data_IF_202989088350
#
_entry.id   IF_202989088350
#
_cell.length_a   1.000
_cell.length_b   1.000
_cell.length_c   1.000
_cell.angle_alpha   90.00
_cell.angle_beta   90.00
_cell.angle_gamma   90.00
#
_symmetry.space_group_name_H-M   'P 1'
#
loop_
_entity.id
_entity.type
_entity.pdbx_description
1 polymer ?
#
# COMPACT_ATOMS: atom_id res chain seq x y z
N UNK A 1 -0.83 -21.84 14.65
CA UNK A 1 -0.83 -20.91 13.52
C UNK A 1 -0.64 -19.87 13.76
N UNK A 2 0.97 -18.74 13.58
CA UNK A 2 1.34 -17.83 14.34
C UNK A 2 0.52 -16.68 14.21
N UNK A 3 -0.78 -16.50 13.15
CA UNK A 3 -1.05 -15.57 13.00
C UNK A 3 -2.69 -15.40 13.79
N UNK A 4 -3.11 -16.69 14.13
CA UNK A 4 -3.92 -17.14 15.25
C UNK A 4 -3.48 -17.21 16.30
N UNK A 5 -2.52 -16.95 16.49
CA UNK A 5 -1.96 -16.32 18.09
C UNK A 5 -1.86 -14.86 18.57
N UNK A 6 -1.77 -14.48 17.68
CA UNK A 6 -2.27 -12.51 17.79
C UNK A 6 -3.50 -12.32 18.35
N UNK A 7 -4.35 -13.06 18.11
CA UNK A 7 -5.82 -12.90 18.60
C UNK A 7 -5.65 -12.55 20.54
N UNK A 8 -4.96 -14.00 20.71
CA UNK A 8 -4.80 -14.03 22.37
C UNK A 8 -4.41 -12.35 22.64
N UNK A 9 -3.70 -11.58 22.34
CA UNK A 9 -2.84 -10.51 22.32
C UNK A 9 -3.81 -9.01 22.47
N UNK A 10 -5.25 -9.61 22.11
CA UNK A 10 -6.29 -8.54 21.64
C UNK A 10 -6.26 -7.87 19.96
N UNK A 11 -5.39 -8.68 19.26
CA UNK A 11 -5.24 -7.81 18.47
C UNK A 11 -6.67 -8.47 17.55
N UNK A 12 -6.72 -7.46 16.61
CA UNK A 12 -7.82 -7.81 15.36
C UNK A 12 -7.16 -7.56 13.69
N UNK A 13 -5.95 -7.05 13.69
CA UNK A 13 -5.70 -6.82 12.34
C UNK A 13 -4.17 -6.99 12.45
N UNK A 14 -3.34 -7.33 10.63
CA UNK A 14 -2.10 -7.52 10.52
C UNK A 14 -1.74 -6.33 9.89
N UNK A 15 -0.60 -5.71 9.75
CA UNK A 15 -0.36 -4.99 8.55
C UNK A 15 1.34 -5.79 7.80
N UNK A 16 1.02 -5.74 6.96
CA UNK A 16 1.75 -6.47 5.40
C UNK A 16 2.17 -5.19 4.44
N UNK A 17 3.78 -5.53 4.58
CA UNK A 17 4.64 -4.92 4.05
C UNK A 17 4.64 -6.15 2.71
N UNK A 18 4.07 -6.35 1.51
CA UNK A 18 3.78 -7.44 0.71
C UNK A 18 4.76 -7.56 -0.65
N UNK A 19 5.16 -6.58 -0.96
CA UNK A 19 6.56 -6.63 -1.86
C UNK A 19 7.16 -5.55 -1.61
N UNK A 20 9.00 -5.55 -1.61
CA UNK A 20 9.63 -4.28 -1.81
C UNK A 20 9.30 -3.74 -2.91
N UNK A 21 9.55 -2.53 -3.30
CA UNK A 21 9.47 -1.56 -4.53
C UNK A 21 11.09 -2.27 -5.21
N UNK A 22 11.29 -2.05 -6.31
CA UNK A 22 12.53 -1.94 -7.21
C UNK A 22 12.93 -0.26 -7.48
N UNK A 23 13.50 -0.16 -7.07
CA UNK A 23 14.39 1.70 -8.18
C UNK A 23 14.71 1.36 -9.38
N UNK A 24 15.19 0.15 -9.78
CA UNK A 24 15.78 0.01 -11.48
C UNK A 24 14.47 -0.92 -11.99
N UNK A 25 13.40 -0.88 -11.84
CA UNK A 25 12.40 -1.17 -12.64
C UNK A 25 11.63 -0.21 -13.53
N UNK A 26 11.20 -0.15 -14.95
CA UNK A 26 11.40 -1.89 -15.38
C UNK A 26 11.93 -2.47 -16.02
N UNK A 27 13.65 -1.30 -15.97
CA UNK A 27 15.13 -1.76 -16.34
C UNK A 27 15.20 -3.21 -16.05
N UNK A 28 15.48 -3.32 -14.95
CA UNK A 28 16.38 -4.18 -14.17
C UNK A 28 15.77 -4.50 -12.51
N UNK A 29 16.11 -5.73 -12.14
CA UNK A 29 15.42 -6.18 -10.99
C UNK A 29 14.03 -6.66 -10.74
N UNK A 30 13.32 -6.86 -9.40
CA UNK A 30 12.12 -7.51 -9.29
C UNK A 30 10.71 -7.22 -9.73
N UNK A 31 10.05 -7.80 -10.73
CA UNK A 31 8.86 -6.76 -10.94
C UNK A 31 7.63 -7.23 -9.65
N UNK A 32 6.34 -6.22 -9.94
CA UNK A 32 5.86 -6.81 -9.02
C UNK A 32 4.86 -8.17 -8.94
N UNK A 33 4.39 -8.66 -7.91
CA UNK A 33 3.88 -10.28 -8.04
C UNK A 33 4.90 -11.06 -7.65
N UNK A 34 6.61 -11.17 -6.94
CA UNK A 34 7.08 -12.24 -7.02
C UNK A 34 6.54 -12.78 -6.08
N UNK A 35 5.62 -12.27 -4.97
CA UNK A 35 5.25 -12.96 -3.65
C UNK A 35 3.36 -13.60 -4.13
N UNK A 36 3.38 -13.39 -4.94
CA UNK A 36 1.43 -13.40 -4.71
C UNK A 36 1.30 -15.11 -4.12
N UNK A 37 1.41 -16.24 -4.10
CA UNK A 37 1.67 -17.38 -4.01
C UNK A 37 1.61 -17.36 -2.11
N UNK A 38 2.56 -16.20 -1.54
CA UNK A 38 2.84 -16.42 -0.17
C UNK A 38 1.65 -15.22 0.36
N UNK A 39 1.49 -14.06 -0.37
CA UNK A 39 0.88 -12.99 -0.14
C UNK A 39 -0.73 -13.63 0.06
N UNK A 40 -1.33 -14.87 -1.03
CA UNK A 40 -2.64 -15.37 -1.39
C UNK A 40 -2.82 -16.43 0.66
N UNK A 41 -1.95 -16.81 0.92
CA UNK A 41 -1.96 -17.42 2.07
C UNK A 41 -1.99 -16.54 3.62
N UNK A 42 -1.43 -15.36 3.25
CA UNK A 42 -1.67 -14.70 4.82
C UNK A 42 -3.30 -13.95 4.21
N UNK A 43 -3.72 -13.34 2.96
CA UNK A 43 -4.89 -12.99 2.77
C UNK A 43 -6.01 -14.32 3.49
N UNK A 44 -5.66 -15.64 3.17
CA UNK A 44 -6.75 -16.51 3.56
C UNK A 44 -6.56 -16.79 4.77
N UNK A 45 -5.26 -16.49 5.51
CA UNK A 45 -5.14 -16.97 6.67
C UNK A 45 -6.07 -15.79 7.51
N UNK A 46 -5.59 -14.35 7.42
CA UNK A 46 -6.69 -13.34 8.04
C UNK A 46 -7.57 -13.25 8.00
N UNK A 47 -8.19 -14.12 6.70
CA UNK A 47 -9.94 -14.29 6.44
C UNK A 47 -10.44 -15.02 7.28
N UNK A 48 -9.66 -16.69 7.27
CA UNK A 48 -10.44 -17.55 8.11
C UNK A 48 -10.15 -16.91 10.08
N UNK A 49 -9.09 -16.09 9.96
CA UNK A 49 -9.46 -15.95 11.39
C UNK A 49 -10.25 -14.78 12.03
N UNK A 50 -11.06 -13.93 10.94
CA UNK A 50 -11.42 -12.73 11.14
C UNK A 50 -10.79 -11.55 11.36
N UNK A 51 -9.75 -11.45 10.94
CA UNK A 51 -8.66 -10.29 11.31
C UNK A 51 -8.63 -9.30 10.00
N UNK A 52 -8.38 -8.09 9.97
CA UNK A 52 -8.27 -7.21 9.24
C UNK A 52 -7.16 -7.39 8.45
N UNK A 53 -6.75 -7.09 7.51
CA UNK A 53 -5.49 -7.09 6.56
C UNK A 53 -5.05 -6.01 5.79
N UNK A 54 -3.87 -4.92 6.16
CA UNK A 54 -3.42 -3.71 5.64
C UNK A 54 -2.74 -4.15 4.78
N UNK A 55 -2.29 -3.98 3.62
CA UNK A 55 -1.48 -4.13 2.61
C UNK A 55 -1.10 -2.91 2.29
N UNK A 56 0.43 -3.02 1.63
CA UNK A 56 1.38 -2.04 1.40
C UNK A 56 2.24 -2.73 0.94
N UNK A 57 3.13 -1.74 -0.37
CA UNK A 57 4.03 -1.44 -1.05
C UNK A 57 5.42 -1.58 0.22
N UNK A 58 6.64 -2.27 0.30
CA UNK A 58 7.91 -1.95 1.42
C UNK A 58 8.63 -1.36 0.56
N UNK A 59 9.64 -0.22 1.18
CA UNK A 59 11.20 0.22 0.46
C UNK A 59 12.15 -0.73 0.74
N UNK A 60 12.41 -1.70 1.27
CA UNK A 60 13.49 -2.01 1.96
C UNK A 60 14.41 -1.42 2.42
N UNK A 61 15.90 -1.29 1.45
CA UNK A 61 16.68 -0.29 1.77
C UNK A 61 16.84 1.90 1.39
N UNK A 62 15.44 1.64 0.60
CA UNK A 62 14.79 2.85 0.31
C UNK A 62 13.77 3.32 0.59
N UNK A 63 13.81 3.66 2.50
CA UNK A 63 12.68 4.11 2.74
C UNK A 63 12.84 6.08 2.12
N UNK A 64 11.74 5.85 2.09
CA UNK A 64 11.43 7.70 1.41
C UNK A 64 11.45 8.41 -0.10
N UNK A 65 11.41 6.92 -0.67
CA UNK A 65 11.00 6.90 -2.19
C UNK A 65 10.07 5.92 -2.74
N UNK A 66 10.20 5.79 -3.89
CA UNK A 66 9.53 4.79 -4.54
C UNK A 66 9.62 4.74 -5.75
N UNK A 67 9.30 3.87 -6.65
CA UNK A 67 9.26 3.45 -8.12
C UNK A 67 7.83 3.89 -8.97
N UNK A 68 7.44 4.69 -9.28
CA UNK A 68 5.99 4.94 -9.61
C UNK A 68 5.33 3.92 -10.86
N UNK A 69 6.24 3.10 -11.71
CA UNK A 69 5.82 2.01 -12.57
C UNK A 69 5.68 0.72 -11.89
N UNK A 70 6.36 0.64 -10.90
CA UNK A 70 6.25 -0.22 -9.58
C UNK A 70 5.20 -0.69 -9.23
N UNK A 71 4.59 0.58 -8.45
CA UNK A 71 3.22 0.94 -7.65
C UNK A 71 2.30 1.00 -8.75
N UNK A 72 2.11 1.00 -9.96
CA UNK A 72 0.78 1.26 -10.87
C UNK A 72 0.95 -0.64 -11.11
N UNK A 73 1.66 -1.11 -11.10
CA UNK A 73 1.76 -2.25 -12.01
C UNK A 73 1.57 -3.46 -10.91
N UNK A 74 1.97 -2.79 -9.24
CA UNK A 74 1.82 -4.20 -8.67
C UNK A 74 0.25 -3.63 -7.51
N UNK A 75 -0.48 -2.58 -7.92
CA UNK A 75 -1.80 -2.37 -7.93
C UNK A 75 -2.47 -2.63 -8.89
N UNK A 76 -2.33 -3.01 -10.40
CA UNK A 76 -2.88 -3.17 -11.20
C UNK A 76 -2.98 -5.25 -11.08
N UNK A 77 -2.20 -5.67 -10.26
CA UNK A 77 -2.23 -7.08 -10.08
C UNK A 77 -3.39 -7.55 -8.65
N UNK A 78 -2.26 -6.41 -7.79
CA UNK A 78 -3.21 -6.42 -6.18
C UNK A 78 -4.46 -6.06 -6.05
N UNK A 79 -4.89 -5.18 -6.94
CA UNK A 79 -6.72 -4.38 -6.33
C UNK A 79 -7.32 -5.52 -7.09
N UNK A 80 -7.07 -5.88 -8.17
CA UNK A 80 -8.08 -6.76 -8.63
C UNK A 80 -8.34 -7.86 -8.46
N UNK A 81 -7.20 -8.86 -7.64
CA UNK A 81 -6.72 -9.71 -7.24
C UNK A 81 -7.76 -9.74 -5.79
N UNK A 82 -7.82 -9.03 -5.05
CA UNK A 82 -8.71 -8.64 -4.03
C UNK A 82 -9.16 -7.85 -3.69
N UNK A 83 -10.11 -7.50 -4.66
CA UNK A 83 -11.18 -6.37 -4.52
C UNK A 83 -12.40 -6.75 -3.49
N UNK A 84 -12.50 -8.22 -3.68
CA UNK A 84 -13.66 -9.23 -3.13
C UNK A 84 -13.04 -9.61 -1.25
N UNK A 85 -12.22 -8.73 -1.02
CA UNK A 85 -11.32 -9.37 0.35
C UNK A 85 -12.28 -8.23 1.42
N UNK A 86 -13.12 -8.22 2.11
CA UNK A 86 -13.92 -7.57 2.55
C UNK A 86 -13.10 -7.00 3.67
N UNK A 87 -12.33 -7.93 4.61
CA UNK A 87 -10.93 -7.63 5.35
C UNK A 87 -9.59 -7.05 5.14
N UNK A 88 -9.76 -6.85 3.82
CA UNK A 88 -8.37 -6.05 2.96
C UNK A 88 -8.64 -4.75 3.12
N UNK A 89 -7.61 -4.11 3.85
CA UNK A 89 -7.34 -2.23 3.27
C UNK A 89 -6.00 -2.47 2.27
N UNK A 90 -5.96 -1.44 1.37
CA UNK A 90 -5.20 -1.29 0.84
C UNK A 90 -4.56 0.13 1.13
N UNK A 91 -3.09 0.56 1.35
CA UNK A 91 -2.06 1.43 1.65
C UNK A 91 -1.16 1.67 0.64
N UNK A 92 -1.16 2.97 -0.08
CA UNK A 92 -0.85 2.80 -1.72
C UNK A 92 1.29 2.40 -1.53
N UNK A 93 1.21 3.01 -0.35
CA UNK A 93 3.47 3.16 -0.99
C UNK A 93 3.53 3.38 0.98
N UNK A 94 4.60 2.56 1.19
CA UNK A 94 5.35 2.97 2.64
C UNK A 94 6.33 4.51 2.18
N UNK A 95 6.02 5.00 3.48
CA UNK A 95 6.85 5.95 3.19
C UNK A 95 7.69 6.55 2.35
N UNK A 96 7.11 7.23 0.74
CA UNK A 96 7.30 7.25 -0.47
C UNK A 96 7.90 8.72 -0.79
N UNK A 97 8.65 9.19 0.07
CA UNK A 97 8.82 10.66 0.44
C UNK A 97 9.83 10.78 2.03
N UNK A 98 10.86 10.94 1.51
CA UNK A 98 12.18 11.69 2.98
C UNK A 98 11.11 13.02 3.73
N UNK A 99 10.69 13.21 4.64
CA UNK A 99 10.51 12.38 5.72
C UNK A 99 8.72 12.45 5.73
N UNK A 100 8.19 13.43 5.42
CA UNK A 100 6.83 14.36 5.74
C UNK A 100 6.71 15.39 4.61
N UNK A 101 4.84 15.91 5.31
CA UNK A 101 4.59 17.05 4.03
C UNK A 101 5.42 18.13 4.02
N UNK A 102 5.52 18.85 3.14
CA UNK A 102 5.07 18.43 2.02
C UNK A 102 5.77 17.65 0.79
N UNK A 103 4.53 16.96 0.59
CA UNK A 103 5.32 15.64 -0.67
C UNK A 103 5.36 17.04 -1.41
N UNK A 104 6.17 16.37 -2.62
CA UNK A 104 6.79 16.76 -4.05
C UNK A 104 5.83 16.28 -4.93
N UNK A 105 5.69 17.48 -6.14
CA UNK A 105 4.63 16.59 -7.05
C UNK A 105 4.46 15.32 -7.64
N UNK A 106 5.89 14.88 -7.80
CA UNK A 106 6.66 13.24 -8.19
C UNK A 106 5.64 12.46 -6.84
N UNK A 107 5.47 12.37 -5.83
CA UNK A 107 4.66 11.62 -4.73
C UNK A 107 3.37 12.02 -4.63
N UNK A 108 2.66 12.86 -4.99
CA UNK A 108 1.46 13.80 -5.12
C UNK A 108 0.91 12.82 -6.29
N UNK A 109 1.77 13.06 -7.50
CA UNK A 109 0.44 12.03 -8.49
C UNK A 109 0.86 10.93 -8.70
N UNK A 110 2.36 10.56 -7.89
CA UNK A 110 1.85 8.42 -8.04
C UNK A 110 0.74 8.22 -6.65
N UNK A 111 0.42 8.52 -6.36
CA UNK A 111 -0.72 8.76 -5.23
C UNK A 111 -1.98 8.81 -5.74
N UNK A 112 -2.39 9.94 -6.78
CA UNK A 112 -3.34 10.11 -7.13
C UNK A 112 -3.54 9.06 -8.46
N UNK A 113 -2.60 8.80 -9.17
CA UNK A 113 -3.19 7.65 -10.34
C UNK A 113 -3.06 6.22 -9.66
N UNK A 114 -2.00 6.09 -8.83
CA UNK A 114 -2.96 5.05 -7.74
C UNK A 114 -3.89 5.05 -7.69
N UNK A 115 -4.54 6.16 -6.35
CA UNK A 115 -5.88 6.16 -6.02
C UNK A 115 -6.91 5.88 -6.99
N UNK A 116 -6.85 6.44 -8.21
CA UNK A 116 -7.68 6.46 -9.95
C UNK A 116 -7.60 4.84 -10.28
N UNK A 117 -6.55 4.28 -10.11
CA UNK A 117 -6.34 3.05 -10.45
C UNK A 117 -6.99 2.02 -9.79
N UNK A 118 -6.55 1.86 -8.71
CA UNK A 118 -7.45 1.23 -7.33
C UNK A 118 -8.90 0.99 -7.47
N UNK A 119 -9.69 2.49 -7.55
CA UNK A 119 -10.52 2.40 -7.28
C UNK A 119 -11.39 1.91 -8.92
N UNK A 120 -10.79 1.84 -9.88
CA UNK A 120 -11.01 1.16 -11.55
C UNK A 120 -11.17 -0.17 -10.97
N UNK A 121 -10.34 -0.71 -9.79
CA UNK A 121 -10.25 -2.07 -10.37
C UNK A 121 -10.86 -2.94 -8.84
N UNK A 122 -11.00 -2.07 -7.70
CA UNK A 122 -11.74 -2.51 -6.08
C UNK A 122 -12.87 -0.93 -5.69
N UNK A 123 -13.55 -1.06 -6.54
CA UNK A 123 -14.22 0.30 -6.12
C UNK A 123 -14.87 0.56 -4.23
N UNK A 124 -15.13 -0.82 -3.93
CA UNK A 124 -15.48 -0.42 -2.34
C UNK A 124 -14.33 -0.87 -1.33
N UNK A 125 -13.25 -0.92 -2.05
CA UNK A 125 -12.08 -1.36 -0.86
C UNK A 125 -11.34 -0.42 -0.45
N UNK A 126 -11.01 0.01 1.19
CA UNK A 126 -10.81 1.11 1.72
C UNK A 126 -9.51 1.36 1.32
N UNK A 127 -9.06 2.77 0.89
CA UNK A 127 -7.57 2.83 0.63
C UNK A 127 -7.10 4.13 1.61
N UNK A 128 -5.88 4.13 2.39
CA UNK A 128 -5.08 4.66 3.07
C UNK A 128 -4.06 5.28 1.62
N UNK A 129 -3.65 6.74 1.85
CA UNK A 129 -3.13 7.42 1.03
C UNK A 129 -2.10 7.81 2.33
N UNK A 130 -0.81 8.35 1.13
CA UNK A 130 0.04 9.27 2.11
C UNK A 130 1.55 7.91 2.18
N UNK A 131 0.97 7.51 3.86
CA UNK A 131 1.95 7.10 4.91
C UNK A 131 3.29 7.61 5.26
N UNK A 132 2.95 8.91 5.57
CA UNK A 132 3.97 9.75 6.11
C UNK A 132 4.28 9.49 6.93
N UNK A 133 5.86 9.22 7.15
CA UNK A 133 6.58 8.83 8.12
C UNK A 133 7.21 9.42 9.30
N UNK A 134 6.85 11.06 9.21
CA UNK A 134 6.78 12.18 10.30
C UNK A 134 6.26 12.96 9.79
N UNK A 135 4.46 12.96 10.48
CA UNK A 135 3.57 14.06 10.68
C UNK A 135 4.13 14.99 11.21
N UNK A 136 5.21 16.01 10.40
CA UNK A 136 5.17 17.62 11.01
C UNK A 136 4.47 18.28 11.16
N UNK A 137 3.38 18.91 10.26
CA UNK A 137 2.54 19.75 9.92
C UNK A 137 0.85 19.27 9.54
N UNK A 138 0.55 18.95 10.20
CA UNK A 138 -1.18 19.05 10.21
C UNK A 138 -1.94 19.45 8.89
N UNK A 139 -1.54 21.08 9.26
CA UNK A 139 -1.91 22.06 7.71
C UNK A 139 -1.32 21.43 6.18
N UNK A 140 0.01 20.90 6.34
CA UNK A 140 0.63 20.41 5.27
C UNK A 140 0.42 19.34 4.61
N UNK A 141 -0.17 18.26 5.86
CA UNK A 141 -0.65 17.11 5.19
C UNK A 141 -2.33 17.04 4.74
N UNK A 142 -2.76 18.22 5.10
CA UNK A 142 -4.08 18.23 4.40
C UNK A 142 -4.09 19.09 2.95
N UNK A 143 -3.44 20.14 2.93
CA UNK A 143 -2.96 20.41 1.83
C UNK A 143 -2.07 19.75 0.50
N UNK A 144 -1.90 18.65 0.75
CA UNK A 144 -1.46 17.59 0.09
C UNK A 144 -2.65 16.87 -0.65
N UNK A 145 -3.03 16.24 0.92
CA UNK A 145 -4.20 15.70 0.54
C UNK A 145 -5.49 16.15 -0.38
N UNK A 146 -5.44 17.51 -0.05
CA UNK A 146 -6.43 18.51 -1.09
C UNK A 146 -6.04 18.17 -2.84
N UNK A 147 -4.76 17.83 -3.13
CA UNK A 147 -3.96 17.71 -4.17
C UNK A 147 -4.03 16.72 -4.97
N UNK A 148 -4.15 15.33 -4.26
CA UNK A 148 -4.49 13.94 -4.48
C UNK A 148 -5.89 13.88 -4.93
N UNK A 149 -7.22 14.49 -4.55
CA UNK A 149 -8.44 14.91 -5.12
C UNK A 149 -8.44 14.58 -6.29
N UNK A 150 -9.15 13.50 -7.01
CA UNK A 150 -9.81 12.98 -8.25
C UNK A 150 -10.04 14.11 -9.08
N UNK A 151 -9.68 14.55 -10.17
CA UNK A 151 -10.52 15.72 -10.63
C UNK A 151 -11.73 14.43 -11.62
#
# INVERSE_FOLDING_TARGET
>A
NQIAGIKEQGFNAVHLYTETFNPGYPSAGSTPGYAVAEVDKIVQRTRDEGLYLIMTIGNGAYNGSFNRQFVLDFWTLYADRYKNETHVIFEIQNEPFAWGPSYDDATLQMEADAYVLIRSKAPDTPILLMSYSVLGSGSAALSDIDKVKAK
#
